data_IF_836345550972
#
_entry.id   IF_836345550972
#
_cell.length_a   1.000
_cell.length_b   1.000
_cell.length_c   1.000
_cell.angle_alpha   90.00
_cell.angle_beta   90.00
_cell.angle_gamma   90.00
#
_symmetry.space_group_name_H-M   'P 1'
#
loop_
_entity.id
_entity.type
_entity.pdbx_description
1 polymer ?
#
# COMPACT_ATOMS: atom_id res chain seq x y z
N UNK A 1 -10.71 9.06 -5.64
CA UNK A 1 -11.48 8.49 -6.45
C UNK A 1 -12.75 9.18 -6.68
N UNK A 2 -13.14 9.66 -8.09
CA UNK A 2 -14.51 10.11 -8.25
C UNK A 2 -14.98 9.43 -9.13
N UNK A 3 -16.19 9.97 -9.45
CA UNK A 3 -17.55 9.50 -10.46
C UNK A 3 -16.42 9.05 -11.97
N UNK A 4 -15.76 9.94 -12.24
CA UNK A 4 -15.04 9.65 -13.42
C UNK A 4 -14.15 8.67 -13.12
N UNK A 5 -13.34 8.40 -12.11
CA UNK A 5 -12.61 6.97 -11.95
C UNK A 5 -13.71 5.93 -12.46
N UNK A 6 -14.96 5.50 -11.52
CA UNK A 6 -15.76 4.50 -11.92
C UNK A 6 -15.80 4.35 -12.99
N UNK A 7 -16.21 5.75 -14.18
CA UNK A 7 -16.87 5.49 -15.42
C UNK A 7 -15.86 5.22 -16.17
N UNK A 8 -14.45 5.47 -16.22
CA UNK A 8 -13.02 5.03 -16.90
C UNK A 8 -12.63 3.82 -16.44
N UNK A 9 -13.39 3.37 -15.31
CA UNK A 9 -13.07 1.62 -14.98
C UNK A 9 -13.69 0.96 -15.84
N UNK A 10 -15.57 1.23 -15.44
CA UNK A 10 -16.27 0.57 -16.50
C UNK A 10 -16.08 0.51 -17.88
N UNK A 11 -15.96 1.62 -18.84
CA UNK A 11 -15.49 1.49 -20.13
C UNK A 11 -14.44 0.24 -20.68
N UNK A 12 -13.39 0.85 -19.62
CA UNK A 12 -12.35 -0.25 -19.65
C UNK A 12 -12.27 -1.23 -19.46
N UNK A 13 -13.22 -2.25 -18.27
CA UNK A 13 -13.19 -3.70 -18.59
C UNK A 13 -14.31 -4.19 -19.41
N UNK A 14 -15.55 -3.36 -20.34
CA UNK A 14 -16.41 -3.35 -21.06
C UNK A 14 -15.28 -3.24 -22.76
N UNK A 15 -14.51 -3.38 -22.64
CA UNK A 15 -13.22 -3.23 -23.96
C UNK A 15 -13.91 -1.49 -24.55
N UNK A 16 -14.32 -0.91 -24.14
CA UNK A 16 -14.59 0.94 -24.80
C UNK A 16 -13.20 2.13 -24.41
N UNK A 17 -13.29 2.59 -25.41
CA UNK A 17 -12.39 3.36 -24.76
C UNK A 17 -12.85 4.75 -23.43
N UNK A 18 -11.98 4.37 -22.65
CA UNK A 18 -12.54 5.64 -21.22
C UNK A 18 -11.46 7.25 -22.19
N UNK A 19 -12.62 7.55 -21.14
CA UNK A 19 -11.76 9.14 -21.37
C UNK A 19 -9.91 9.65 -20.98
N UNK A 20 -9.57 8.40 -20.32
CA UNK A 20 -8.28 8.19 -19.67
C UNK A 20 -7.67 6.86 -18.93
N UNK A 21 -6.60 6.80 -19.22
CA UNK A 21 -5.84 5.40 -18.76
C UNK A 21 -6.26 5.19 -17.27
N UNK A 22 -6.85 4.03 -16.65
CA UNK A 22 -6.85 3.53 -15.43
C UNK A 22 -6.28 3.40 -14.93
N UNK A 23 -5.65 4.10 -13.40
CA UNK A 23 -4.60 3.90 -12.92
C UNK A 23 -4.85 3.34 -11.40
N UNK A 24 -4.06 2.27 -11.37
CA UNK A 24 -3.64 1.47 -9.90
C UNK A 24 -2.62 1.26 -9.42
N UNK A 25 -2.21 2.05 -8.21
CA UNK A 25 -1.40 1.64 -7.81
C UNK A 25 -1.56 0.96 -6.50
N UNK A 26 -1.29 0.04 -5.70
CA UNK A 26 -1.45 -0.42 -4.02
C UNK A 26 -2.91 -0.90 -3.87
N UNK A 27 -3.87 -1.33 -5.02
CA UNK A 27 -4.88 -1.97 -5.24
C UNK A 27 -5.22 -3.63 -4.73
N UNK A 28 -3.98 -4.08 -5.14
CA UNK A 28 -3.22 -5.74 -4.78
C UNK A 28 -2.04 -5.84 -4.69
N UNK A 29 -1.41 -6.85 -4.39
CA UNK A 29 -0.16 -7.34 -4.12
C UNK A 29 0.45 -7.10 -5.41
N UNK A 30 0.09 -7.39 -7.10
CA UNK A 30 0.44 -7.01 -7.83
C UNK A 30 0.80 -5.67 -8.36
N UNK A 31 0.28 -4.81 -7.61
CA UNK A 31 -0.07 -3.07 -8.12
C UNK A 31 0.53 -2.43 -7.03
N UNK A 32 1.01 -3.18 -5.71
CA UNK A 32 1.45 -2.50 -4.96
C UNK A 32 2.98 -1.74 -4.82
N UNK A 33 3.05 -0.74 -4.04
CA UNK A 33 3.97 -0.41 -3.86
C UNK A 33 4.89 -0.29 -2.62
N UNK A 34 5.72 -0.74 -2.46
CA UNK A 34 7.10 -1.01 -1.74
C UNK A 34 7.17 0.18 -0.59
N UNK A 35 7.23 -0.32 0.69
CA UNK A 35 6.40 1.09 1.27
C UNK A 35 7.88 2.14 1.72
N UNK A 36 8.71 1.80 1.30
CA UNK A 36 9.84 3.19 1.50
C UNK A 36 9.54 4.17 0.11
N UNK A 37 8.51 3.66 -0.35
CA UNK A 37 8.02 4.65 -2.08
C UNK A 37 7.21 5.09 -1.48
N UNK A 38 6.24 4.30 -1.31
CA UNK A 38 5.22 4.84 -0.52
C UNK A 38 5.44 6.12 0.64
N UNK A 39 6.31 6.12 1.89
CA UNK A 39 6.72 7.33 2.14
C UNK A 39 7.35 8.92 1.17
N UNK A 40 8.54 8.38 0.34
CA UNK A 40 9.06 9.20 -0.49
C UNK A 40 7.57 10.07 -1.28
N UNK A 41 6.51 9.08 -1.49
CA UNK A 41 5.12 9.56 -2.71
C UNK A 41 5.05 10.46 -2.39
N UNK A 42 4.43 9.88 0.17
CA UNK A 42 3.49 10.99 0.70
C UNK A 42 4.37 12.42 0.70
N UNK A 43 5.56 12.26 0.78
CA UNK A 43 6.47 13.48 1.36
C UNK A 43 6.67 14.02 -0.53
N UNK A 44 6.81 13.83 -1.96
CA UNK A 44 6.81 14.75 -2.72
C UNK A 44 5.34 15.08 -2.98
N UNK A 45 3.99 14.85 -2.68
CA UNK A 45 2.98 15.25 -2.42
C UNK A 45 2.92 16.29 -1.85
N UNK A 46 3.56 16.21 -0.53
CA UNK A 46 3.57 17.39 0.87
C UNK A 46 2.31 16.76 1.58
N UNK A 47 1.98 15.60 1.52
CA UNK A 47 1.29 14.97 2.87
C UNK A 47 1.34 14.95 3.88
N UNK A 48 0.37 14.41 4.93
CA UNK A 48 1.12 14.54 6.16
C UNK A 48 1.90 13.75 6.63
N UNK A 49 3.33 13.96 7.47
CA UNK A 49 3.80 12.66 7.44
C UNK A 49 3.45 12.04 8.83
N UNK A 50 3.83 10.92 8.03
CA UNK A 50 3.37 9.70 9.14
C UNK A 50 3.67 8.35 8.89
N UNK A 51 3.95 7.62 9.89
CA UNK A 51 4.11 5.61 9.56
C UNK A 51 3.26 5.34 8.38
N UNK A 52 4.36 4.43 7.26
CA UNK A 52 3.29 3.97 6.37
C UNK A 52 2.64 2.08 7.17
N UNK A 53 1.96 1.69 7.11
CA UNK A 53 1.36 0.14 7.47
C UNK A 53 2.05 -0.53 6.46
N UNK A 54 2.71 -1.55 6.76
CA UNK A 54 3.38 -3.22 5.83
C UNK A 54 1.96 -3.58 5.84
N UNK A 55 1.21 -3.44 4.91
CA UNK A 55 0.04 -4.07 4.57
C UNK A 55 0.27 -5.86 3.61
N UNK A 56 1.27 -5.68 3.27
CA UNK A 56 1.63 -6.82 2.79
C UNK A 56 3.31 -6.92 3.11
N UNK A 57 3.69 -8.24 3.87
CA UNK A 57 5.06 -7.89 4.59
C UNK A 57 5.73 -8.99 3.80
N UNK A 58 5.48 -9.47 2.85
CA UNK A 58 6.37 -10.50 1.96
C UNK A 58 7.40 -9.75 0.99
N UNK A 59 7.10 -8.58 0.47
CA UNK A 59 7.13 -7.53 -0.08
C UNK A 59 7.57 -6.40 0.03
N UNK A 60 7.59 -6.41 1.45
CA UNK A 60 7.05 -5.20 2.04
C UNK A 60 6.32 -3.66 1.39
N UNK A 61 5.08 -3.93 0.79
CA UNK A 61 3.99 -3.46 0.54
C UNK A 61 3.79 -2.43 1.72
N UNK A 62 3.60 -0.76 1.13
CA UNK A 62 2.88 0.28 1.74
C UNK A 62 1.36 -0.07 1.52
N UNK A 63 0.44 0.49 2.93
CA UNK A 63 -0.75 0.96 2.46
C UNK A 63 -0.54 2.25 1.61
N UNK A 64 -1.41 2.48 0.30
CA UNK A 64 -1.99 3.69 -0.20
C UNK A 64 -3.24 4.32 0.14
N UNK A 65 -3.14 5.33 1.29
CA UNK A 65 -4.31 5.97 2.08
C UNK A 65 -5.27 6.78 0.85
N UNK A 66 -5.98 7.22 1.69
CA UNK A 66 -6.69 8.21 0.55
C UNK A 66 -6.24 9.13 0.21
N UNK A 67 -5.66 9.86 1.15
CA UNK A 67 -4.96 11.16 0.68
C UNK A 67 -4.15 11.15 -0.72
N UNK A 68 -3.19 10.36 -0.52
CA UNK A 68 -1.90 9.46 -1.73
C UNK A 68 -3.17 9.04 -2.55
N UNK A 69 -3.81 8.56 -2.61
CA UNK A 69 -5.15 7.99 -3.80
C UNK A 69 -5.53 9.59 -4.50
N UNK A 70 -6.11 9.88 -4.11
CA UNK A 70 -6.45 11.33 -4.29
C UNK A 70 -5.15 12.08 -5.47
N UNK A 71 -4.00 12.54 -4.31
CA UNK A 71 -2.94 13.04 -4.86
C UNK A 71 -2.03 12.64 -5.96
N UNK A 72 -2.11 11.15 -6.64
CA UNK A 72 -2.07 10.38 -7.36
C UNK A 72 -3.23 10.35 -9.03
N UNK A 73 -3.83 10.38 -8.47
CA UNK A 73 -5.26 10.00 -9.28
C UNK A 73 -5.18 9.22 -9.73
N UNK A 74 -5.50 7.98 -8.25
CA UNK A 74 -5.61 6.49 -8.55
C UNK A 74 -7.12 6.29 -8.79
N UNK A 75 -7.17 5.10 -9.28
CA UNK A 75 -9.24 5.11 -9.83
C UNK A 75 -9.22 3.42 -9.23
N UNK A 76 -8.63 3.04 -8.78
CA UNK A 76 -8.61 1.60 -8.19
C UNK A 76 -8.35 1.38 -6.62
N UNK A 77 -9.39 1.25 -5.65
CA UNK A 77 -9.15 1.09 -4.16
C UNK A 77 -8.77 -0.45 -4.01
N UNK A 78 -7.78 -0.92 -3.19
CA UNK A 78 -7.94 -2.51 -2.78
C UNK A 78 -8.73 -2.75 -1.55
N UNK A 79 -9.30 -3.69 -1.96
CA UNK A 79 -9.88 -4.62 -0.45
C UNK A 79 -9.07 -5.43 0.11
N UNK A 80 -8.71 -4.83 1.22
CA UNK A 80 -7.87 -6.49 1.79
C UNK A 80 -8.73 -6.59 3.09
N UNK A 81 -8.27 -8.45 3.44
CA UNK A 81 -8.56 -9.17 3.58
C UNK A 81 -8.70 -8.76 5.47
N UNK A 82 -9.09 -9.76 6.76
CA UNK A 82 -9.02 -9.27 8.14
C UNK A 82 -7.59 -9.65 8.40
N UNK A 83 -6.95 -10.78 7.49
CA UNK A 83 -5.83 -10.87 7.67
C UNK A 83 -4.73 -11.07 6.82
N UNK A 84 -2.94 -10.94 7.05
CA UNK A 84 -2.70 -11.33 5.84
C UNK A 84 -2.30 -12.22 5.07
N UNK A 85 -1.54 -12.25 4.37
CA UNK A 85 -1.02 -13.88 3.61
C UNK A 85 -0.27 -14.76 4.66
N UNK A 86 0.17 -14.55 5.62
CA UNK A 86 0.55 -15.06 6.33
C UNK A 86 -0.52 -15.34 7.56
N UNK A 87 -1.83 -15.17 7.68
CA UNK A 87 -3.08 -15.57 8.80
C UNK A 87 -2.49 -14.53 9.59
N UNK A 88 -2.17 -13.47 9.99
CA UNK A 88 -1.88 -12.40 10.88
C UNK A 88 -2.56 -11.43 11.30
N UNK A 89 -3.82 -11.04 11.61
CA UNK A 89 -4.43 -10.32 12.11
C UNK A 89 -4.20 -8.90 11.76
N UNK A 90 -4.81 -7.74 10.95
CA UNK A 90 -4.61 -6.24 10.43
C UNK A 90 -4.90 -5.46 11.40
N UNK A 91 -4.57 -5.70 12.82
CA UNK A 91 -5.17 -4.59 13.68
C UNK A 91 -3.85 -4.97 14.58
N UNK A 92 -4.23 -3.69 15.51
CA UNK A 92 -2.87 -3.55 16.96
C UNK A 92 -1.81 -2.47 16.32
N UNK A 93 -1.60 -2.23 15.06
CA UNK A 93 -0.58 -2.10 14.54
C UNK A 93 0.21 -1.24 15.60
N UNK A 94 1.77 -1.42 15.48
CA UNK A 94 2.82 -1.25 16.43
C UNK A 94 3.46 -0.44 15.22
N UNK A 95 4.79 0.43 15.97
CA UNK A 95 5.43 0.92 15.19
C UNK A 95 6.77 0.05 15.09
N UNK A 96 7.64 0.16 14.44
CA UNK A 96 8.95 -0.68 13.76
C UNK A 96 9.89 0.30 13.34
N UNK A 97 11.37 -0.04 13.55
CA UNK A 97 12.22 0.61 12.69
C UNK A 97 12.52 -0.55 11.71
N UNK A 98 12.96 -0.03 10.58
CA UNK A 98 13.03 -1.21 9.59
C UNK A 98 15.08 -0.95 9.53
N UNK A 99 15.51 -2.19 8.96
CA UNK A 99 17.06 -1.90 9.07
C UNK A 99 17.67 -0.46 7.94
N UNK A 100 16.84 -0.25 7.38
CA UNK A 100 16.97 1.22 6.67
C UNK A 100 16.72 2.10 7.33
N UNK A 101 16.12 2.38 8.37
CA UNK A 101 15.98 3.39 9.39
C UNK A 101 14.50 4.20 8.90
N UNK A 102 13.55 3.54 8.60
CA UNK A 102 12.50 3.85 8.24
C UNK A 102 11.29 3.53 9.36
N UNK A 103 10.36 3.95 10.09
CA UNK A 103 9.32 4.09 10.87
C UNK A 103 8.42 3.74 10.12
N UNK A 104 8.11 2.88 10.68
CA UNK A 104 7.15 1.88 9.72
C UNK A 104 6.02 0.79 10.70
N UNK A 105 4.64 0.90 10.14
CA UNK A 105 3.76 0.14 10.96
C UNK A 105 3.28 -1.08 10.79
N UNK A 106 3.60 -2.29 11.27
CA UNK A 106 3.36 -3.61 11.59
C UNK A 106 2.21 -4.29 12.25
N UNK A 107 1.65 -5.22 11.73
CA UNK A 107 0.53 -5.50 12.46
C UNK A 107 0.70 -6.11 13.81
N UNK A 108 0.25 -6.18 15.10
CA UNK A 108 0.39 -6.28 16.45
C UNK A 108 1.18 -7.46 17.04
N UNK A 109 0.40 -8.82 15.85
CA UNK A 109 0.92 -9.76 16.54
C UNK A 109 1.89 -10.65 15.74
N UNK A 110 2.43 -9.68 14.50
CA UNK A 110 3.49 -9.96 13.85
C UNK A 110 4.87 -10.11 14.14
N UNK A 111 5.43 -11.55 14.65
CA UNK A 111 6.45 -11.60 15.00
C UNK A 111 7.67 -11.59 14.24
N UNK A 112 8.92 -11.15 14.00
CA UNK A 112 9.41 -11.59 13.39
C UNK A 112 11.10 -10.86 13.73
N UNK A 113 12.02 -11.79 13.39
CA UNK A 113 13.97 -11.49 13.17
C UNK A 113 14.41 -11.14 11.81
N UNK A 114 15.65 -10.46 11.88
CA UNK A 114 16.30 -10.38 10.92
C UNK A 114 17.41 -11.29 10.94
N UNK A 115 17.86 -11.72 9.72
CA UNK A 115 18.71 -12.57 9.59
C UNK A 115 20.19 -11.83 9.46
N UNK A 116 21.52 -12.09 8.66
CA UNK A 116 22.86 -11.71 8.92
C UNK A 116 22.52 -10.59 7.27
N UNK A 117 21.79 -10.94 6.52
CA UNK A 117 21.59 -10.35 5.23
C UNK A 117 20.55 -9.41 5.30
N UNK A 118 19.91 -9.28 6.37
CA UNK A 118 18.37 -8.21 7.04
C UNK A 118 17.76 -8.85 6.34
N UNK A 119 17.62 -9.91 5.90
CA UNK A 119 16.10 -10.91 5.52
C UNK A 119 14.85 -10.49 6.72
N UNK A 120 13.64 -10.85 6.26
CA UNK A 120 13.04 -10.99 7.44
C UNK A 120 12.91 -12.79 7.60
N UNK A 121 13.07 -12.96 9.14
CA UNK A 121 12.22 -14.52 9.19
C UNK A 121 11.48 -14.35 10.12
N UNK A 122 10.36 -15.27 10.17
CA UNK A 122 9.42 -15.07 10.81
C UNK A 122 9.42 -16.60 11.24
#
# INVERSE_FOLDING_TARGET
MTASSRNNFTETINHRQPDRVVVDFGSTGVTGIHIAIVEKLRNYYGLEKRPVKAVEPYQMLGEVESDLIDAMGIDVVGLFGAKNMFGVPAEDWKLHKTIWGQEVLFPGSFNYTYNSNGDILM
#
